data_IF_213159072976
#
_entry.id   IF_213159072976
#
_cell.length_a   1.000
_cell.length_b   1.000
_cell.length_c   1.000
_cell.angle_alpha   90.00
_cell.angle_beta   90.00
_cell.angle_gamma   90.00
#
_symmetry.space_group_name_H-M   'P 1'
#
loop_
_entity.id
_entity.type
_entity.pdbx_description
1 polymer ?
#
# COMPACT_ATOMS: atom_id res chain seq x y z
N UNK A 1 -39.97 -12.55 -13.64
CA UNK A 1 -38.53 -12.69 -13.65
C UNK A 1 -38.01 -12.86 -12.76
N UNK A 2 -37.53 -14.12 -12.87
CA UNK A 2 -36.58 -14.33 -11.42
C UNK A 2 -35.51 -13.49 -11.47
N UNK A 3 -34.87 -13.00 -10.31
CA UNK A 3 -33.98 -11.63 -10.12
C UNK A 3 -33.05 -12.95 -9.71
N UNK A 4 -32.01 -13.01 -10.94
CA UNK A 4 -30.69 -13.96 -10.42
C UNK A 4 -29.72 -13.14 -9.24
N UNK A 5 -30.24 -13.72 -8.61
CA UNK A 5 -29.24 -13.90 -6.92
C UNK A 5 -27.67 -13.83 -7.70
N UNK A 6 -27.17 -12.33 -7.34
CA UNK A 6 -25.94 -11.68 -7.45
C UNK A 6 -25.44 -13.01 -6.13
N UNK A 7 -24.45 -13.66 -6.20
CA UNK A 7 -23.86 -14.17 -4.90
C UNK A 7 -23.22 -13.36 -3.91
N UNK A 8 -23.73 -13.65 -3.02
CA UNK A 8 -23.48 -12.66 -1.63
C UNK A 8 -22.41 -12.79 -1.18
N UNK A 9 -20.93 -12.38 -2.06
CA UNK A 9 -19.69 -12.43 -1.33
C UNK A 9 -19.92 -11.11 -0.39
N UNK A 10 -19.61 -11.53 0.74
CA UNK A 10 -19.03 -10.94 2.17
C UNK A 10 -17.37 -9.97 1.80
N UNK A 11 -17.16 -9.10 1.89
CA UNK A 11 -15.89 -8.58 1.77
C UNK A 11 -14.87 -9.39 2.07
N UNK A 12 -14.79 -9.84 3.29
CA UNK A 12 -13.35 -10.35 3.61
C UNK A 12 -13.32 -11.93 3.50
N UNK A 13 -15.04 -12.49 2.62
CA UNK A 13 -15.18 -13.68 2.50
C UNK A 13 -13.97 -14.56 2.09
N UNK A 14 -12.70 -13.98 1.37
CA UNK A 14 -11.98 -15.27 0.63
C UNK A 14 -10.57 -14.56 1.50
N UNK A 15 -10.41 -13.51 2.93
CA UNK A 15 -9.00 -13.52 3.38
C UNK A 15 -8.08 -15.31 4.06
N UNK A 16 -8.96 -16.10 4.26
CA UNK A 16 -8.39 -17.21 4.49
C UNK A 16 -7.97 -17.97 3.62
N UNK A 17 -8.20 -17.39 2.27
CA UNK A 17 -7.77 -18.14 1.13
C UNK A 17 -6.53 -18.01 0.26
N UNK A 18 -5.77 -16.58 1.07
CA UNK A 18 -5.04 -15.53 0.46
C UNK A 18 -3.39 -16.52 0.32
N UNK A 19 -2.55 -16.54 0.52
CA UNK A 19 -1.37 -17.37 0.48
C UNK A 19 -0.75 -16.72 1.52
N UNK A 20 -0.20 -17.04 2.19
CA UNK A 20 1.27 -15.95 2.69
C UNK A 20 2.09 -16.20 1.76
N UNK A 21 2.83 -14.30 2.44
CA UNK A 21 4.19 -13.90 1.51
C UNK A 21 5.23 -14.72 1.50
N UNK A 22 5.26 -15.43 0.16
CA UNK A 22 6.76 -16.19 0.27
C UNK A 22 7.97 -15.48 0.74
N UNK A 23 8.61 -16.27 1.26
CA UNK A 23 10.44 -15.66 1.28
C UNK A 23 11.26 -16.16 0.43
N UNK A 24 11.69 -15.30 -0.65
CA UNK A 24 12.25 -15.64 -1.79
C UNK A 24 13.76 -16.01 -1.75
N UNK A 25 14.49 -16.96 -2.45
CA UNK A 25 15.79 -17.85 -2.40
C UNK A 25 16.24 -16.75 -2.34
N UNK A 26 17.45 -16.95 -1.47
CA UNK A 26 18.70 -16.05 -1.43
C UNK A 26 19.48 -15.72 -2.60
N UNK A 27 19.62 -16.50 -3.53
CA UNK A 27 20.44 -16.76 -4.50
C UNK A 27 19.92 -15.65 -5.65
N UNK A 28 18.58 -16.20 -5.65
CA UNK A 28 17.25 -14.95 -6.73
C UNK A 28 17.11 -13.88 -6.14
N UNK A 29 17.39 -13.59 -5.04
CA UNK A 29 17.34 -12.18 -4.78
C UNK A 29 18.53 -11.53 -4.55
N UNK A 30 20.03 -11.69 -4.59
CA UNK A 30 21.28 -11.97 -4.45
C UNK A 30 21.11 -11.53 -6.34
N UNK A 31 20.97 -12.07 -7.36
CA UNK A 31 20.82 -12.54 -8.48
C UNK A 31 20.14 -10.72 -8.91
N UNK A 32 19.23 -10.65 -8.54
CA UNK A 32 17.96 -9.88 -8.87
C UNK A 32 18.72 -8.24 -8.39
N UNK A 33 19.37 -8.43 -7.10
CA UNK A 33 20.46 -7.23 -6.63
C UNK A 33 21.42 -6.34 -7.19
N UNK A 34 22.44 -7.67 -7.78
CA UNK A 34 23.15 -7.03 -8.26
C UNK A 34 22.59 -6.85 -10.06
N UNK A 35 21.92 -7.13 -10.96
CA UNK A 35 21.35 -6.70 -11.42
C UNK A 35 20.73 -5.31 -11.58
N UNK A 36 19.58 -4.64 -10.71
CA UNK A 36 19.32 -3.80 -9.93
C UNK A 36 20.72 -2.42 -10.04
N UNK A 37 21.60 -3.55 -9.64
CA UNK A 37 22.97 -2.01 -9.26
C UNK A 37 23.66 -2.00 -10.78
N UNK A 38 23.98 -2.66 -11.55
CA UNK A 38 24.22 -2.66 -13.07
C UNK A 38 24.43 -1.63 -13.20
N UNK A 39 23.03 -0.73 -13.83
CA UNK A 39 22.97 0.22 -14.22
C UNK A 39 23.19 1.71 -13.59
N UNK A 40 23.54 1.61 -12.34
CA UNK A 40 23.59 2.86 -11.47
C UNK A 40 25.25 2.54 -11.03
N UNK A 41 26.31 1.57 -11.40
CA UNK A 41 27.21 1.81 -10.74
C UNK A 41 28.24 1.72 -11.74
N UNK A 42 29.69 2.41 -11.65
CA UNK A 42 30.86 1.70 -12.68
C UNK A 42 30.97 0.73 -12.35
N UNK A 43 32.15 0.09 -13.05
CA UNK A 43 32.47 -1.14 -13.14
C UNK A 43 33.80 -1.41 -12.16
N UNK A 44 34.28 -0.65 -11.48
CA UNK A 44 34.78 -0.94 -10.49
C UNK A 44 33.84 -1.33 -9.02
N UNK A 45 33.06 -0.05 -9.26
CA UNK A 45 32.17 -0.38 -7.79
C UNK A 45 31.03 -1.51 -8.00
N UNK A 46 30.71 -2.21 -9.01
CA UNK A 46 29.53 -3.45 -9.52
C UNK A 46 30.91 -4.63 -9.39
N UNK A 47 32.13 -4.32 -9.26
CA UNK A 47 32.89 -5.60 -9.14
C UNK A 47 33.22 -5.82 -7.59
N UNK A 48 32.86 -4.95 -7.11
CA UNK A 48 33.26 -5.05 -5.26
C UNK A 48 32.01 -5.42 -4.86
N UNK A 49 30.71 -5.05 -5.58
CA UNK A 49 29.46 -5.83 -5.45
C UNK A 49 29.14 -7.17 -5.36
N UNK A 50 30.29 -7.63 -6.62
CA UNK A 50 29.98 -8.78 -7.00
C UNK A 50 30.95 -9.68 -5.74
N UNK A 51 31.79 -9.02 -5.12
CA UNK A 51 32.57 -9.69 -4.35
C UNK A 51 31.79 -9.53 -2.78
N UNK A 52 31.16 -8.66 -2.52
CA UNK A 52 30.72 -8.85 -1.74
C UNK A 52 29.21 -9.81 -1.21
N UNK A 53 28.41 -10.38 -2.53
CA UNK A 53 27.56 -11.22 -2.83
C UNK A 53 27.85 -12.32 -3.07
N UNK A 54 28.94 -12.36 -3.14
CA UNK A 54 29.83 -13.65 -3.34
C UNK A 54 30.14 -14.22 -1.88
N UNK A 55 30.30 -13.29 -1.38
CA UNK A 55 31.21 -13.88 0.13
C UNK A 55 29.76 -14.23 1.23
N UNK A 56 28.73 -12.86 1.00
CA UNK A 56 27.78 -13.47 1.65
C UNK A 56 27.07 -14.66 1.50
N UNK A 57 26.91 -15.39 0.15
CA UNK A 57 26.35 -16.33 -0.28
C UNK A 57 27.02 -17.36 -0.13
N UNK A 58 28.22 -17.56 0.52
CA UNK A 58 29.07 -18.73 0.78
C UNK A 58 28.45 -19.94 1.51
N UNK A 59 28.89 -20.70 1.29
CA UNK A 59 28.44 -22.14 2.41
C UNK A 59 28.44 -21.75 3.29
N UNK A 60 27.45 -21.79 5.03
CA UNK A 60 27.89 -21.74 6.10
C UNK A 60 28.05 -20.21 6.20
N UNK A 61 27.73 -19.10 5.37
CA UNK A 61 27.89 -17.56 5.65
C UNK A 61 27.12 -17.03 6.27
N UNK A 62 26.87 -16.00 6.25
CA UNK A 62 25.82 -14.80 7.37
C UNK A 62 24.81 -15.06 6.07
N UNK A 63 24.53 -15.02 4.85
CA UNK A 63 23.56 -15.34 4.22
C UNK A 63 22.83 -16.28 4.56
N UNK A 64 23.26 -17.26 4.41
CA UNK A 64 22.37 -18.32 4.96
C UNK A 64 22.22 -18.99 6.33
N UNK A 65 22.98 -18.15 7.20
CA UNK A 65 22.11 -17.72 8.54
C UNK A 65 21.28 -16.81 8.62
N UNK A 66 21.10 -15.98 8.19
CA UNK A 66 20.07 -14.75 7.92
C UNK A 66 18.94 -15.30 7.49
N UNK A 67 19.00 -15.86 6.34
CA UNK A 67 17.93 -16.46 5.27
C UNK A 67 17.00 -17.49 6.28
N UNK A 68 18.00 -18.36 6.61
CA UNK A 68 17.37 -19.64 7.73
C UNK A 68 16.31 -18.57 9.04
N UNK A 69 17.16 -17.56 9.36
CA UNK A 69 16.69 -16.85 10.31
C UNK A 69 15.20 -15.82 9.70
N UNK A 70 15.03 -15.54 8.65
CA UNK A 70 14.37 -14.88 8.33
C UNK A 70 12.98 -16.20 7.71
N UNK A 71 13.17 -17.37 7.48
CA UNK A 71 12.28 -18.38 7.21
C UNK A 71 11.81 -18.70 8.97
N UNK A 72 12.70 -18.99 10.03
CA UNK A 72 11.83 -19.02 11.30
C UNK A 72 10.96 -17.94 11.50
N UNK A 73 11.10 -16.94 11.34
CA UNK A 73 10.50 -15.59 11.19
C UNK A 73 9.19 -16.11 10.84
N UNK A 74 8.92 -16.31 9.06
CA UNK A 74 8.19 -16.71 8.21
C UNK A 74 6.99 -17.65 8.93
N UNK A 75 7.82 -18.91 9.62
CA UNK A 75 7.19 -20.31 10.40
C UNK A 75 6.06 -19.40 11.20
N UNK A 76 6.31 -18.66 12.21
CA UNK A 76 5.98 -18.56 13.26
C UNK A 76 5.12 -16.84 13.23
N UNK A 77 5.01 -16.07 11.60
CA UNK A 77 4.35 -15.21 11.51
C UNK A 77 3.01 -15.57 11.42
N UNK A 78 1.74 -15.09 12.18
CA UNK A 78 0.29 -15.83 11.83
C UNK A 78 -0.33 -15.04 10.46
N UNK A 79 0.47 -14.40 9.59
CA UNK A 79 -0.65 -13.43 8.44
C UNK A 79 0.92 -13.45 7.72
N UNK A 80 1.52 -12.55 7.96
CA UNK A 80 2.69 -12.04 7.02
C UNK A 80 4.25 -12.04 7.78
N UNK A 81 5.13 -12.45 7.50
CA UNK A 81 6.52 -12.44 7.95
C UNK A 81 6.51 -11.02 7.92
N UNK A 82 6.69 -10.45 6.76
CA UNK A 82 7.21 -9.24 6.98
C UNK A 82 6.06 -7.63 7.47
N UNK A 83 4.56 -7.96 7.54
CA UNK A 83 3.84 -6.46 7.79
C UNK A 83 3.90 -7.19 9.67
N UNK A 84 3.65 -8.51 9.99
CA UNK A 84 3.56 -9.20 11.27
C UNK A 84 4.50 -8.23 12.11
N UNK A 85 6.50 -7.97 11.61
CA UNK A 85 7.31 -7.96 12.12
C UNK A 85 7.86 -6.65 12.22
N UNK A 86 8.01 -6.23 10.94
CA UNK A 86 8.99 -5.30 10.67
C UNK A 86 7.85 -4.03 9.91
N UNK A 87 7.38 -4.51 8.71
CA UNK A 87 7.05 -2.96 7.89
C UNK A 87 6.55 -2.25 8.22
N UNK A 88 5.09 -2.19 8.95
CA UNK A 88 4.46 -1.07 9.79
C UNK A 88 5.50 -0.05 10.21
N UNK A 89 6.68 -0.76 11.10
CA UNK A 89 7.61 -0.34 11.98
C UNK A 89 8.66 0.22 11.33
N UNK A 90 8.48 0.02 10.69
CA UNK A 90 10.26 -0.02 9.91
C UNK A 90 9.82 1.12 8.85
N UNK A 91 9.23 1.45 7.96
CA UNK A 91 8.77 2.00 7.05
C UNK A 91 7.57 3.19 7.42
N UNK A 92 7.06 3.33 8.56
CA UNK A 92 5.76 4.53 8.60
C UNK A 92 6.69 4.63 10.31
N UNK A 93 6.67 3.93 11.33
CA UNK A 93 6.18 4.41 12.63
C UNK A 93 7.27 4.95 13.54
N UNK A 94 8.99 4.03 13.04
CA UNK A 94 9.95 4.28 13.45
C UNK A 94 11.15 6.11 13.21
N UNK A 95 9.78 6.48 11.54
CA UNK A 95 10.67 7.53 11.26
C UNK A 95 10.07 8.53 11.35
N UNK A 96 11.42 9.73 11.60
CA UNK A 96 10.72 10.70 12.34
C UNK A 96 10.84 12.07 11.69
N UNK A 97 10.65 11.97 10.49
CA UNK A 97 10.75 13.13 9.61
C UNK A 97 9.33 13.46 9.61
N UNK A 98 8.69 15.06 9.25
CA UNK A 98 7.69 15.16 9.36
C UNK A 98 6.76 14.42 8.13
N UNK A 99 5.27 14.13 8.56
CA UNK A 99 4.97 13.37 7.55
C UNK A 99 3.99 13.76 6.49
N UNK A 100 4.14 15.33 7.25
CA UNK A 100 2.92 15.97 5.80
C UNK A 100 3.41 16.44 4.54
N UNK A 101 5.16 15.92 4.30
CA UNK A 101 5.18 16.01 3.04
C UNK A 101 6.03 14.75 2.58
N UNK A 102 6.76 13.82 3.27
CA UNK A 102 7.71 13.21 3.51
C UNK A 102 6.62 11.59 3.01
N UNK A 103 5.55 11.30 3.93
CA UNK A 103 5.30 10.34 3.87
C UNK A 103 3.53 9.94 3.33
N UNK A 104 2.51 11.65 3.77
CA UNK A 104 1.33 11.51 3.71
C UNK A 104 0.85 11.52 2.45
N UNK A 105 0.09 10.87 1.54
CA UNK A 105 -0.29 11.12 0.11
C UNK A 105 -1.66 12.13 0.16
N UNK A 106 -1.28 13.15 -0.82
CA UNK A 106 -3.12 13.76 -0.86
C UNK A 106 -3.51 13.48 -2.44
N UNK A 107 -4.97 13.54 -2.49
CA UNK A 107 -5.79 13.09 -3.90
C UNK A 107 -6.24 14.67 -3.93
N UNK A 108 -6.13 15.08 -5.24
CA UNK A 108 -6.84 16.37 -5.78
C UNK A 108 -8.32 15.48 -6.31
N UNK A 109 -9.27 16.44 -5.61
CA UNK A 109 -10.69 15.73 -6.61
C UNK A 109 -10.59 16.72 -7.86
N UNK A 110 -11.22 15.56 -8.99
CA UNK A 110 -11.23 16.50 -10.33
C UNK A 110 -12.87 17.17 -9.51
N UNK A 111 -13.14 18.86 -10.19
CA UNK A 111 -14.21 19.78 -9.87
C UNK A 111 -15.16 19.41 -10.42
N UNK A 112 -16.56 19.09 -9.62
CA UNK A 112 -17.90 18.49 -9.85
C UNK A 112 -18.07 19.64 -11.07
N UNK A 113 -18.94 19.33 -12.14
CA UNK A 113 -19.34 19.61 -12.95
C UNK A 113 -20.75 20.87 -12.99
N UNK A 114 -21.12 20.69 -11.59
CA UNK A 114 -22.12 21.65 -10.78
C UNK A 114 -21.24 23.00 -9.92
N UNK A 115 -20.16 23.07 -9.79
CA UNK A 115 -19.27 24.19 -9.16
C UNK A 115 -19.64 25.33 -9.39
N UNK A 116 -20.04 26.05 -8.90
CA UNK A 116 -19.93 27.34 -9.20
C UNK A 116 -19.52 27.88 -9.72
N UNK A 117 -19.33 28.55 -10.91
CA UNK A 117 -17.99 29.42 -11.31
C UNK A 117 -17.64 30.41 -11.01
N UNK A 118 -17.96 30.99 -10.00
CA UNK A 118 -17.14 32.23 -9.06
C UNK A 118 -16.10 31.60 -8.08
N UNK A 119 -16.35 29.92 -7.88
CA UNK A 119 -15.39 29.15 -7.31
C UNK A 119 -13.98 28.90 -8.48
N UNK A 120 -13.92 29.26 -9.55
CA UNK A 120 -13.23 29.22 -10.44
C UNK A 120 -12.31 30.29 -11.25
N UNK A 121 -12.67 31.53 -10.38
CA UNK A 121 -12.50 32.77 -10.99
C UNK A 121 -12.10 33.30 -9.76
N UNK A 122 -11.21 34.59 -9.73
CA UNK A 122 -10.19 35.72 -8.66
C UNK A 122 -10.14 34.70 -7.26
N UNK A 123 -9.12 34.63 -6.58
CA UNK A 123 -9.39 33.74 -5.25
C UNK A 123 -10.07 32.55 -4.79
N UNK A 124 -10.62 31.73 -6.47
CA UNK A 124 -10.75 30.73 -6.04
C UNK A 124 -12.35 30.55 -5.29
N UNK A 125 -12.88 31.16 -4.60
CA UNK A 125 -13.67 31.54 -3.97
C UNK A 125 -13.68 31.33 -2.19
N UNK A 126 -11.99 31.37 -2.33
CA UNK A 126 -11.28 31.86 -0.67
C UNK A 126 -12.19 32.93 0.07
N UNK A 127 -12.73 32.15 1.48
CA UNK A 127 -13.27 33.20 2.18
C UNK A 127 -12.74 33.58 3.45
N UNK A 128 -13.32 34.72 3.97
CA UNK A 128 -12.43 35.32 5.67
C UNK A 128 -12.30 33.68 6.23
N UNK A 129 -11.24 33.86 7.08
CA UNK A 129 -11.46 32.67 8.07
C UNK A 129 -12.57 32.89 9.25
N UNK A 130 -13.26 31.42 8.59
CA UNK A 130 -14.62 31.84 9.78
C UNK A 130 -15.54 31.25 8.75
N UNK A 131 -15.36 32.06 7.87
CA UNK A 131 -16.63 32.41 6.78
C UNK A 131 -16.67 31.66 6.00
N UNK A 132 -18.18 30.63 5.57
CA UNK A 132 -18.23 29.56 4.76
C UNK A 132 -19.33 29.89 3.54
N UNK A 133 -19.40 29.52 2.44
CA UNK A 133 -20.32 29.80 1.80
C UNK A 133 -21.49 28.74 1.63
N UNK A 134 -22.56 28.55 1.12
CA UNK A 134 -23.36 27.34 1.34
C UNK A 134 -23.43 26.42 0.13
N UNK A 135 -22.69 26.92 -0.65
CA UNK A 135 -22.18 25.83 -1.12
C UNK A 135 -21.21 24.71 -0.78
N UNK A 136 -20.17 25.54 -0.07
CA UNK A 136 -19.08 24.72 0.32
C UNK A 136 -19.66 23.86 1.64
N UNK A 137 -20.44 24.46 2.63
CA UNK A 137 -21.35 23.72 3.61
C UNK A 137 -22.05 22.69 2.78
N UNK A 138 -23.01 22.67 1.75
CA UNK A 138 -23.95 21.30 1.17
C UNK A 138 -23.36 21.20 0.69
N UNK A 139 -21.46 21.30 0.08
CA UNK A 139 -20.94 19.80 -0.42
C UNK A 139 -19.96 19.49 0.49
N UNK A 140 -19.96 19.50 1.47
CA UNK A 140 -19.46 19.38 2.94
C UNK A 140 -19.71 17.86 3.31
N UNK A 141 -21.18 18.52 3.43
CA UNK A 141 -22.13 17.50 3.92
C UNK A 141 -22.92 16.51 3.01
N UNK A 142 -22.64 16.69 1.71
CA UNK A 142 -22.36 15.56 0.90
C UNK A 142 -21.46 14.70 0.75
N UNK A 143 -20.38 14.95 0.59
CA UNK A 143 -19.09 14.30 1.09
C UNK A 143 -19.03 13.66 2.34
N UNK A 144 -19.49 14.29 3.34
CA UNK A 144 -19.76 13.28 4.39
C UNK A 144 -20.86 12.10 4.66
N UNK A 145 -21.74 12.58 3.95
CA UNK A 145 -23.22 11.32 3.82
C UNK A 145 -22.88 10.35 2.94
N UNK A 146 -22.25 10.40 1.71
CA UNK A 146 -21.41 9.88 1.23
C UNK A 146 -19.80 8.84 1.34
N UNK A 147 -19.35 9.54 2.51
CA UNK A 147 -18.26 8.65 3.08
C UNK A 147 -19.22 7.73 4.42
N UNK A 148 -20.34 7.44 5.09
CA UNK A 148 -20.76 7.23 5.32
C UNK A 148 -21.14 6.14 5.04
N UNK A 149 -22.33 6.50 4.02
CA UNK A 149 -22.82 5.28 3.25
C UNK A 149 -21.81 4.43 2.83
N UNK A 150 -20.63 4.66 2.37
CA UNK A 150 -19.54 3.83 2.07
C UNK A 150 -19.03 3.38 3.42
N UNK A 151 -18.74 3.78 4.21
CA UNK A 151 -18.97 3.07 5.36
C UNK A 151 -19.99 2.37 6.06
N UNK A 152 -21.10 2.10 5.87
CA UNK A 152 -21.84 1.01 6.23
C UNK A 152 -21.85 0.56 5.16
N UNK A 153 -21.62 0.04 4.14
CA UNK A 153 -21.12 -0.63 3.12
C UNK A 153 -20.16 -1.65 3.73
N UNK A 154 -18.98 -1.12 4.21
CA UNK A 154 -17.54 -1.67 4.50
C UNK A 154 -17.84 -2.45 5.77
N UNK A 155 -18.53 -1.82 7.19
CA UNK A 155 -19.33 -2.30 8.17
C UNK A 155 -20.28 -3.66 7.74
N UNK A 156 -21.01 -3.37 6.87
CA UNK A 156 -21.86 -4.58 6.68
C UNK A 156 -21.50 -5.77 5.60
N UNK A 157 -20.33 -5.61 5.50
CA UNK A 157 -19.70 -6.56 4.40
C UNK A 157 -19.98 -6.27 3.34
N UNK A 158 -20.67 -5.44 2.78
CA UNK A 158 -21.08 -5.28 1.17
C UNK A 158 -20.39 -5.11 -0.15
N UNK A 159 -19.30 -4.67 0.58
CA UNK A 159 -18.59 -4.15 -0.48
C UNK A 159 -18.01 -5.36 -1.07
N UNK A 160 -17.60 -5.95 -2.36
CA UNK A 160 -17.40 -7.04 -3.38
C UNK A 160 -16.03 -6.89 -2.76
N UNK A 161 -15.47 -8.26 -3.00
CA UNK A 161 -14.28 -8.59 -2.54
C UNK A 161 -13.20 -8.45 -3.80
N UNK A 162 -12.09 -7.83 -3.94
CA UNK A 162 -11.46 -7.34 -5.04
C UNK A 162 -10.94 -8.94 -5.45
N UNK A 163 -10.80 -9.37 -6.78
CA UNK A 163 -9.89 -9.96 -7.67
C UNK A 163 -9.41 -9.83 -8.62
N UNK A 164 -8.57 -10.24 -8.95
CA UNK A 164 -7.94 -10.94 -10.10
C UNK A 164 -8.70 -11.65 -11.44
N UNK A 165 -8.41 -11.63 -12.42
CA UNK A 165 -8.64 -12.85 -13.12
C UNK A 165 -8.60 -14.35 -12.93
N UNK A 166 -7.53 -14.58 -11.67
CA UNK A 166 -6.93 -15.92 -11.09
C UNK A 166 -7.57 -15.95 -9.61
N UNK A 167 -7.00 -15.42 -9.07
CA UNK A 167 -7.22 -15.52 -7.56
C UNK A 167 -7.63 -13.69 -6.95
N UNK A 168 -7.90 -13.79 -5.49
CA UNK A 168 -9.10 -12.80 -4.76
C UNK A 168 -7.53 -12.28 -4.21
N UNK A 169 -7.47 -10.92 -3.93
CA UNK A 169 -6.48 -9.72 -3.57
C UNK A 169 -6.97 -9.20 -1.95
#
# INVERSE_FOLDING_TARGET
MASQRIPEYKTFSNQHKLPKLPVPSLEETIAKYLKSLRPLLSDADFARNESYAKDFLRPNGLGQLLQQRLLDVDRIAPHNWLDDTWWIKKAYLEWRVSVAVNSNWYFLFIDDANTPREYFTANNGIRSRGNFSEFQIKRSAHLISKMLEYKDLLDSERIPPDVTRAYPL
#
